data_IF_189807172624
#
_entry.id   IF_189807172624
#
_cell.length_a   1.000
_cell.length_b   1.000
_cell.length_c   1.000
_cell.angle_alpha   90.00
_cell.angle_beta   90.00
_cell.angle_gamma   90.00
#
_symmetry.space_group_name_H-M   'P 1'
#
loop_
_entity.id
_entity.type
_entity.pdbx_description
1 polymer ?
#
# COMPACT_ATOMS: atom_id res chain seq x y z
N UNK A 1 -18.01 1.67 -4.72
CA UNK A 1 -17.49 1.63 -5.93
C UNK A 1 -18.08 1.24 -6.93
N UNK A 2 -18.01 2.19 -7.90
CA UNK A 2 -18.64 1.92 -8.97
C UNK A 2 -18.47 1.16 -10.47
N UNK A 3 -16.81 0.46 -10.10
CA UNK A 3 -16.49 -0.53 -11.08
C UNK A 3 -16.86 -2.25 -10.16
N UNK A 4 -17.27 -2.84 -11.24
CA UNK A 4 -17.19 -4.28 -11.05
C UNK A 4 -16.19 -5.27 -11.23
N UNK A 5 -15.41 -4.45 -11.93
CA UNK A 5 -13.98 -5.41 -12.11
C UNK A 5 -12.99 -5.40 -10.48
N UNK A 6 -12.28 -6.64 -11.03
CA UNK A 6 -11.38 -6.87 -10.25
C UNK A 6 -9.89 -5.69 -10.15
N UNK A 7 -8.84 -5.71 -9.19
CA UNK A 7 -7.71 -5.11 -9.56
C UNK A 7 -7.04 -5.84 -10.77
N UNK A 8 -6.77 -6.78 -10.83
CA UNK A 8 -6.15 -7.58 -12.37
C UNK A 8 -6.75 -7.18 -13.69
N UNK A 9 -8.48 -7.00 -13.31
CA UNK A 9 -9.21 -6.88 -14.80
C UNK A 9 -8.53 -5.23 -14.94
N UNK A 10 -8.66 -4.66 -13.79
CA UNK A 10 -8.38 -3.11 -14.45
C UNK A 10 -7.21 -2.80 -15.10
N UNK A 11 -6.09 -3.48 -14.04
CA UNK A 11 -4.75 -3.65 -14.88
C UNK A 11 -4.47 -4.02 -16.03
N UNK A 12 -4.72 -5.11 -16.73
CA UNK A 12 -4.99 -5.91 -17.86
C UNK A 12 -5.92 -5.13 -19.04
N UNK A 13 -7.02 -4.52 -18.90
CA UNK A 13 -7.80 -3.95 -19.75
C UNK A 13 -7.55 -2.73 -19.70
N UNK A 14 -7.63 -1.74 -18.57
CA UNK A 14 -7.21 -0.14 -18.65
C UNK A 14 -6.03 0.18 -18.81
N UNK A 15 -5.00 -0.57 -17.70
CA UNK A 15 -3.22 -0.16 -17.45
C UNK A 15 -3.63 0.95 -16.39
N UNK A 16 -2.08 0.46 -16.02
CA UNK A 16 -1.90 1.06 -14.75
C UNK A 16 -2.19 2.53 -13.96
N UNK A 17 -1.85 3.52 -15.76
CA UNK A 17 -2.38 5.26 -15.31
C UNK A 17 -3.83 5.28 -15.12
N UNK A 18 -4.43 4.71 -15.95
CA UNK A 18 -6.04 4.62 -15.50
C UNK A 18 -6.84 4.17 -13.75
N UNK A 19 -5.93 2.77 -13.61
CA UNK A 19 -5.94 2.29 -12.55
C UNK A 19 -5.45 3.41 -10.88
N UNK A 20 -4.68 4.27 -11.27
CA UNK A 20 -3.59 4.99 -10.12
C UNK A 20 -5.21 6.12 -10.10
N UNK A 21 -5.30 6.36 -11.25
CA UNK A 21 -6.21 7.78 -11.49
C UNK A 21 -7.30 7.79 -10.34
N UNK A 22 -8.48 6.10 -10.61
CA UNK A 22 -9.30 5.42 -10.14
C UNK A 22 -8.73 5.27 -8.48
N UNK A 23 -7.95 4.63 -8.69
CA UNK A 23 -7.13 4.53 -6.85
C UNK A 23 -7.18 6.15 -6.32
N UNK A 24 -6.71 6.80 -6.53
CA UNK A 24 -7.01 8.34 -5.97
C UNK A 24 -7.95 8.74 -5.85
N UNK A 25 -8.84 8.99 -6.90
CA UNK A 25 -10.37 9.29 -7.02
C UNK A 25 -10.95 8.58 -5.33
N UNK A 26 -10.99 7.32 -5.57
CA UNK A 26 -11.54 6.66 -4.57
C UNK A 26 -10.80 6.92 -2.97
N UNK A 27 -9.91 6.74 -3.48
CA UNK A 27 -8.82 7.88 -1.85
C UNK A 27 -9.80 9.02 -1.38
N UNK A 28 -9.42 9.65 -2.37
CA UNK A 28 -10.19 11.05 -1.97
C UNK A 28 -11.46 10.86 -1.27
N UNK A 29 -12.26 10.07 -1.49
CA UNK A 29 -13.91 10.00 -1.31
C UNK A 29 -14.01 9.44 -0.16
N UNK A 30 -12.58 9.05 0.77
CA UNK A 30 -13.03 8.92 1.91
C UNK A 30 -12.63 10.05 3.13
N UNK A 31 -12.45 11.66 2.45
CA UNK A 31 -12.64 12.39 2.99
C UNK A 31 -13.76 12.67 4.06
N UNK A 32 -14.85 12.18 3.34
CA UNK A 32 -16.34 12.12 3.69
C UNK A 32 -16.54 11.34 5.14
N UNK A 33 -15.44 10.83 5.44
CA UNK A 33 -15.77 9.65 6.70
C UNK A 33 -14.89 9.97 7.63
N UNK A 34 -15.71 9.73 8.81
CA UNK A 34 -14.95 10.29 10.61
C UNK A 34 -14.25 8.87 10.44
N UNK A 35 -13.52 8.94 11.59
CA UNK A 35 -12.45 7.95 12.04
C UNK A 35 -12.72 6.68 11.03
N UNK A 36 -11.40 5.90 10.58
CA UNK A 36 -11.08 5.53 9.96
C UNK A 36 -10.26 4.99 9.98
N UNK A 37 -9.77 3.49 9.47
CA UNK A 37 -8.44 3.36 9.40
C UNK A 37 -8.52 2.42 7.78
N UNK A 38 -7.47 3.09 6.77
CA UNK A 38 -7.37 2.83 5.41
C UNK A 38 -6.13 1.94 5.53
N UNK A 39 -6.21 0.83 5.06
CA UNK A 39 -4.81 0.27 4.50
C UNK A 39 -4.99 0.33 2.98
N UNK A 40 -3.99 0.82 2.56
CA UNK A 40 -3.50 0.91 1.16
C UNK A 40 -2.82 0.57 0.43
N UNK A 41 -2.52 -0.16 -1.17
CA UNK A 41 -1.68 -0.89 -1.37
C UNK A 41 -0.30 -0.07 -1.79
N UNK A 42 0.80 -0.57 -1.71
CA UNK A 42 1.92 -0.22 -1.70
C UNK A 42 2.16 1.12 -2.48
N UNK A 43 1.82 0.80 -3.82
CA UNK A 43 2.16 1.97 -4.48
C UNK A 43 1.29 3.21 -4.16
N UNK A 44 -0.10 3.34 -3.95
CA UNK A 44 -1.17 4.28 -3.35
C UNK A 44 -0.04 5.36 -3.15
N UNK A 45 1.12 5.63 -2.13
CA UNK A 45 1.22 6.78 -1.47
C UNK A 45 2.30 7.62 -2.88
N UNK A 46 2.61 6.64 -3.53
CA UNK A 46 3.64 7.35 -4.86
C UNK A 46 3.46 7.64 -6.30
N UNK A 47 1.68 8.00 -6.51
CA UNK A 47 1.44 8.40 -7.26
C UNK A 47 0.37 9.82 -6.82
N UNK A 48 -0.18 10.63 -7.90
CA UNK A 48 -1.22 11.61 -7.29
C UNK A 48 -0.98 12.28 -6.51
N UNK A 49 -0.37 12.57 -5.69
CA UNK A 49 -0.01 13.60 -4.89
C UNK A 49 -0.57 12.72 -3.66
N UNK A 50 -0.96 11.59 -3.35
CA UNK A 50 -1.87 10.81 -2.29
C UNK A 50 -1.10 10.62 -1.26
N UNK A 51 0.52 10.92 -0.96
CA UNK A 51 1.51 10.98 0.05
C UNK A 51 0.62 12.28 0.80
N UNK A 52 1.16 12.91 0.03
CA UNK A 52 0.98 14.39 0.65
C UNK A 52 -0.83 14.72 1.10
N UNK A 53 -1.42 13.93 0.43
CA UNK A 53 -3.14 14.31 0.82
C UNK A 53 -3.55 13.47 1.86
N UNK A 54 -2.74 12.40 1.93
CA UNK A 54 -2.81 11.38 3.45
C UNK A 54 -2.45 12.04 4.10
N UNK A 55 -1.63 12.68 4.59
CA UNK A 55 -0.99 13.12 5.55
C UNK A 55 -1.76 14.04 6.16
N UNK A 56 -2.23 15.08 5.00
CA UNK A 56 -2.66 16.15 5.41
C UNK A 56 -4.13 16.04 6.20
N UNK A 57 -4.65 15.19 5.81
CA UNK A 57 -6.05 14.17 6.04
C UNK A 57 -5.82 13.45 7.57
N UNK A 58 -5.10 12.81 7.84
CA UNK A 58 -4.82 12.29 8.57
C UNK A 58 -3.32 11.63 9.06
N UNK A 59 -3.23 10.39 10.00
CA UNK A 59 -1.77 10.22 10.51
C UNK A 59 -1.36 8.91 9.48
N UNK A 60 -0.36 8.86 8.81
CA UNK A 60 0.31 8.12 8.04
C UNK A 60 1.48 7.02 8.54
N UNK A 61 1.13 5.70 8.65
CA UNK A 61 2.26 4.37 9.28
C UNK A 61 2.03 3.94 8.06
N UNK A 62 4.05 3.85 8.10
CA UNK A 62 4.71 2.88 6.95
C UNK A 62 4.93 1.20 7.96
N UNK A 63 4.30 0.51 7.38
CA UNK A 63 4.50 -0.93 7.97
C UNK A 63 6.13 -1.61 7.28
N UNK A 64 7.01 -1.20 7.71
CA UNK A 64 8.41 -1.68 7.04
C UNK A 64 8.59 -3.03 7.70
N UNK A 65 8.09 -4.54 6.66
CA UNK A 65 8.14 -5.24 7.25
C UNK A 65 9.94 -5.88 6.54
N UNK A 66 9.99 -7.01 7.33
CA UNK A 66 11.31 -7.95 6.43
C UNK A 66 11.25 -7.85 5.18
N UNK A 67 12.18 -8.42 4.20
CA UNK A 67 12.28 -8.63 2.61
C UNK A 67 11.65 -9.99 2.31
N UNK A 68 12.39 -10.73 3.56
CA UNK A 68 11.82 -12.29 3.70
C UNK A 68 10.37 -12.40 3.97
N UNK A 69 9.98 -11.85 4.92
CA UNK A 69 7.95 -11.79 5.38
C UNK A 69 7.25 -11.44 4.03
N UNK A 70 7.95 -10.46 3.12
CA UNK A 70 7.40 -9.81 1.83
C UNK A 70 7.35 -10.47 1.07
N UNK A 71 8.34 -11.83 0.70
CA UNK A 71 8.75 -12.19 -0.62
C UNK A 71 7.80 -13.56 -0.28
N UNK A 72 7.89 -14.32 1.20
CA UNK A 72 7.21 -14.98 1.49
C UNK A 72 5.58 -14.34 0.95
N UNK A 73 5.05 -13.76 1.39
CA UNK A 73 3.55 -13.09 1.65
C UNK A 73 3.21 -13.05 -0.07
N UNK A 74 4.34 -12.32 -1.09
CA UNK A 74 3.66 -12.41 -2.80
C UNK A 74 3.83 -13.56 -3.09
N UNK A 75 4.54 -14.56 -2.73
CA UNK A 75 4.57 -15.70 -3.12
C UNK A 75 3.26 -16.68 -3.31
N UNK A 76 2.66 -16.23 -1.96
CA UNK A 76 1.46 -17.08 -1.68
C UNK A 76 0.35 -16.54 -2.96
N UNK A 77 0.73 -15.22 -2.95
CA UNK A 77 -0.72 -14.55 -3.90
C UNK A 77 -0.48 -14.51 -5.69
N UNK A 78 0.97 -14.50 -6.01
CA UNK A 78 1.65 -14.03 -7.36
C UNK A 78 0.39 -14.80 -8.36
N UNK A 79 -0.43 -16.28 -8.12
CA UNK A 79 -1.72 -16.18 -9.00
C UNK A 79 -2.61 -15.26 -9.30
N UNK A 80 -2.56 -13.87 -7.83
CA UNK A 80 -3.86 -12.96 -8.35
C UNK A 80 -2.84 -11.87 -9.11
N UNK A 81 -1.35 -12.03 -9.34
CA UNK A 81 -1.36 -10.46 -8.80
C UNK A 81 -0.30 -10.70 -10.63
N UNK A 82 -0.93 -9.88 -11.68
CA UNK A 82 -0.56 -10.17 -12.94
C UNK A 82 1.08 -9.51 -13.23
N UNK A 83 1.60 -8.97 -12.81
CA UNK A 83 2.96 -8.02 -13.06
C UNK A 83 4.09 -9.76 -12.23
N UNK A 84 3.43 -10.50 -11.39
CA UNK A 84 4.23 -11.68 -10.70
C UNK A 84 4.53 -12.70 -11.26
N UNK A 85 2.97 -13.25 -11.87
CA UNK A 85 2.45 -14.21 -11.72
C UNK A 85 3.25 -15.45 -12.48
N UNK A 86 4.45 -14.76 -13.06
CA UNK A 86 5.25 -16.00 -13.95
C UNK A 86 6.87 -15.58 -13.50
N UNK A 87 6.66 -15.15 -12.25
CA UNK A 87 8.20 -14.73 -11.52
C UNK A 87 8.50 -15.79 -10.42
N UNK A 88 9.80 -16.31 -10.15
CA UNK A 88 10.33 -17.25 -9.47
C UNK A 88 10.79 -16.41 -8.02
N UNK A 89 11.07 -17.08 -7.36
CA UNK A 89 11.11 -16.75 -5.53
C UNK A 89 12.08 -15.50 -5.32
N UNK A 90 12.92 -16.11 -6.32
CA UNK A 90 14.34 -15.50 -6.54
C UNK A 90 13.61 -13.94 -6.92
N UNK A 91 12.91 -13.99 -8.17
CA UNK A 91 12.70 -12.93 -9.14
C UNK A 91 11.60 -12.33 -8.43
N UNK A 92 10.91 -12.53 -7.66
CA UNK A 92 10.23 -12.04 -6.83
C UNK A 92 10.54 -10.99 -5.55
N UNK A 93 11.78 -11.44 -4.93
CA UNK A 93 12.59 -10.64 -4.24
C UNK A 93 13.32 -9.50 -4.68
N UNK A 94 13.81 -10.05 -5.88
CA UNK A 94 14.21 -8.88 -6.65
C UNK A 94 13.63 -7.40 -7.01
N UNK A 95 12.62 -7.97 -7.88
CA UNK A 95 10.99 -6.86 -8.09
C UNK A 95 10.70 -6.25 -6.49
N UNK A 96 10.73 -7.22 -5.71
CA UNK A 96 10.13 -6.29 -3.84
C UNK A 96 11.60 -5.21 -3.89
N UNK A 97 12.67 -5.59 -3.73
CA UNK A 97 13.67 -4.62 -3.59
C UNK A 97 13.81 -3.25 -4.20
N UNK A 98 13.24 -3.60 -5.92
CA UNK A 98 13.30 -2.41 -6.39
C UNK A 98 12.16 -1.71 -6.51
N UNK A 99 10.79 -1.90 -5.90
CA UNK A 99 10.06 -1.15 -5.65
C UNK A 99 10.27 -0.47 -4.53
N UNK A 100 10.84 -1.34 -3.17
CA UNK A 100 10.70 -0.50 -2.10
C UNK A 100 11.96 0.07 -2.31
N UNK A 101 13.25 0.52 -3.26
CA UNK A 101 14.03 1.71 -3.55
C UNK A 101 13.49 2.82 -4.30
N UNK A 102 12.49 2.32 -5.65
CA UNK A 102 11.38 3.49 -5.89
C UNK A 102 10.48 4.16 -5.26
N UNK A 103 10.03 3.33 -4.09
CA UNK A 103 9.43 3.76 -2.85
C UNK A 103 10.04 4.35 -2.06
N UNK A 104 11.03 4.30 -1.92
CA UNK A 104 11.52 4.32 -0.28
C UNK A 104 11.70 6.27 -0.08
N UNK A 105 11.30 7.16 -1.49
CA UNK A 105 11.18 8.22 -1.22
C UNK A 105 9.64 9.19 -0.33
N UNK A 106 8.57 8.22 -1.28
CA UNK A 106 7.35 8.44 -0.44
C UNK A 106 7.48 7.86 0.90
N UNK A 107 7.77 6.87 1.12
CA UNK A 107 7.60 5.60 2.72
C UNK A 107 8.42 6.57 3.87
N UNK A 108 9.37 6.82 3.48
CA UNK A 108 10.03 7.95 4.77
C UNK A 108 9.02 9.32 5.02
N UNK A 109 8.64 9.72 4.09
CA UNK A 109 7.01 11.08 4.27
C UNK A 109 6.51 10.70 5.79
N UNK A 110 6.37 9.22 6.17
CA UNK A 110 5.12 8.40 6.89
C UNK A 110 5.00 9.10 8.14
N UNK A 111 4.60 9.71 9.24
CA UNK A 111 4.16 10.68 10.00
C UNK A 111 5.28 9.15 11.46
N UNK A 112 4.96 7.71 11.10
CA UNK A 112 5.34 6.65 11.40
C UNK A 112 5.94 5.40 10.96
N UNK A 113 6.37 4.92 11.18
CA UNK A 113 7.52 3.87 10.69
C UNK A 113 7.19 2.70 12.17
N UNK A 114 6.90 1.50 11.39
CA UNK A 114 6.67 0.04 12.14
C UNK A 114 7.71 -1.06 11.55
N UNK A 115 8.53 -1.44 12.61
CA UNK A 115 9.41 -2.85 12.20
C UNK A 115 8.44 -3.72 12.15
N UNK A 116 9.21 -4.89 11.97
CA UNK A 116 8.58 -5.69 11.85
C UNK A 116 8.35 -6.59 13.25
N UNK A 117 9.04 -6.42 14.35
CA UNK A 117 8.54 -6.67 15.59
C UNK A 117 8.09 -5.81 16.10
N UNK A 118 7.37 -4.50 15.66
CA UNK A 118 6.45 -3.61 15.95
C UNK A 118 4.98 -3.65 15.07
N UNK A 119 5.02 -4.63 14.10
CA UNK A 119 3.69 -4.80 13.36
C UNK A 119 3.25 -5.42 13.93
N UNK A 120 2.39 -5.23 15.23
CA UNK A 120 1.58 -6.34 15.78
C UNK A 120 0.43 -5.20 16.28
N UNK A 121 -0.43 -6.62 16.89
CA UNK A 121 -2.19 -5.81 17.08
C UNK A 121 -1.88 -5.07 17.65
N UNK A 122 -1.40 -4.80 18.79
CA UNK A 122 -1.09 -4.38 19.90
C UNK A 122 -0.62 -3.43 19.57
N UNK A 123 0.85 -3.56 19.10
CA UNK A 123 1.52 -2.11 18.25
C UNK A 123 0.60 -1.08 17.37
N UNK A 124 -0.19 -1.66 17.17
CA UNK A 124 -0.83 -0.89 15.96
C UNK A 124 -2.51 -0.33 16.79
N UNK A 125 -2.48 -0.83 17.63
CA UNK A 125 -3.61 -0.82 18.69
C UNK A 125 -3.41 0.67 19.61
N UNK A 126 -1.90 0.68 20.17
CA UNK A 126 -1.47 1.97 20.81
C UNK A 126 -1.24 3.05 19.70
N UNK A 127 -0.70 3.17 18.83
CA UNK A 127 -0.61 3.75 18.08
C UNK A 127 -2.13 4.75 17.13
N UNK A 128 -2.91 3.67 17.35
CA UNK A 128 -4.00 3.88 16.90
C UNK A 128 -4.87 4.93 18.15
N UNK A 129 -5.05 4.35 18.78
CA UNK A 129 -5.33 4.80 20.42
C UNK A 129 -4.83 5.97 20.80
N UNK A 130 -3.48 6.74 20.33
CA UNK A 130 -2.67 7.86 20.49
C UNK A 130 -3.46 9.00 19.95
N UNK A 131 -3.72 8.66 18.97
CA UNK A 131 -4.04 9.69 17.85
C UNK A 131 -5.64 9.91 17.42
N UNK A 132 -6.70 8.86 18.15
CA UNK A 132 -7.71 8.25 18.14
C UNK A 132 -8.82 9.27 19.34
N UNK A 133 -8.71 10.53 19.46
CA UNK A 133 -9.80 11.29 20.53
C UNK A 133 -10.35 12.36 19.80
#
# INVERSE_FOLDING_TARGET
>A
MTEEKTISEIFEEDGEDFFRKLEAKILRWFKEKKKFVLATGGGTPCFQDNMNWMKKEGIVIWLDESLEILVQRLAAEKAHRPLIAHLSNEEIAQFIQQKLVERHAYYQQADYRLTSDQITETGLKKLIQKHAS
#
